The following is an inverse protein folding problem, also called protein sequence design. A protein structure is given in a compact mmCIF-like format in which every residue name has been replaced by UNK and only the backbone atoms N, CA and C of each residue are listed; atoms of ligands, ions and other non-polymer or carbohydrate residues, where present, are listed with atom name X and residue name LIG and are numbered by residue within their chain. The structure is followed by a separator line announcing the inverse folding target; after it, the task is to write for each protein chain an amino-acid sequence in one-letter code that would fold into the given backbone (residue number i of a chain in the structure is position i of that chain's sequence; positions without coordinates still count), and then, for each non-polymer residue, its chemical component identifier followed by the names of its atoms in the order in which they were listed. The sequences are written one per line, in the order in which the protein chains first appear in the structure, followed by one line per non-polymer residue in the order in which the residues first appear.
data_IF_113299681655
#
_entry.id   IF_113299681655
#
_cell.length_a   1.000
_cell.length_b   1.000
_cell.length_c   1.000
_cell.angle_alpha   90.00
_cell.angle_beta   90.00
_cell.angle_gamma   90.00
#
_symmetry.space_group_name_H-M   'P 1'
#
loop_
_entity.id
_entity.type
_entity.pdbx_description
1 polymer ?
#
# COMPACT_ATOMS: atom_id res chain seq x y z
N UNK A 1 -7.73 6.77 20.28
CA UNK A 1 -7.82 6.24 19.31
C UNK A 1 -7.25 4.82 19.89
N UNK A 2 -7.68 3.67 19.51
CA UNK A 2 -6.88 2.21 19.51
C UNK A 2 -6.78 1.80 18.57
N UNK A 3 -5.32 1.78 18.53
CA UNK A 3 -4.55 1.80 17.12
C UNK A 3 -4.06 0.05 16.84
N UNK A 4 -4.24 -0.42 15.57
CA UNK A 4 -3.56 -1.60 15.51
C UNK A 4 -1.81 -1.55 14.69
N UNK A 5 -1.11 -2.00 14.88
CA UNK A 5 0.13 -1.86 13.91
C UNK A 5 -0.21 -2.83 13.47
N UNK A 6 -0.32 -2.80 11.94
CA UNK A 6 0.06 -4.27 11.19
C UNK A 6 0.74 -4.34 10.84
N UNK A 7 2.09 -5.48 11.06
CA UNK A 7 3.55 -5.55 9.69
C UNK A 7 3.45 -7.24 9.15
N UNK A 8 3.24 -7.03 7.61
CA UNK A 8 3.25 -7.77 6.97
C UNK A 8 4.90 -8.28 6.95
N UNK A 9 5.33 -9.66 7.21
CA UNK A 9 7.08 -10.20 7.15
C UNK A 9 7.16 -11.33 6.47
N UNK A 10 8.02 -10.84 5.74
CA UNK A 10 8.69 -12.28 4.91
C UNK A 10 10.67 -11.61 4.84
N UNK A 11 11.45 -12.72 5.53
CA UNK A 11 12.56 -12.92 5.66
C UNK A 11 12.64 -11.38 6.60
N UNK A 12 12.40 -10.97 7.72
CA UNK A 12 12.57 -10.18 8.28
C UNK A 12 13.68 -9.58 8.91
N UNK A 13 14.23 -10.55 9.12
CA UNK A 13 15.48 -10.49 10.01
C UNK A 13 15.98 -9.37 10.64
N UNK A 14 16.67 -8.69 9.17
CA UNK A 14 17.65 -7.84 9.25
C UNK A 14 17.14 -6.69 9.58
N UNK A 15 15.47 -5.79 9.81
CA UNK A 15 15.19 -4.97 10.29
C UNK A 15 14.38 -5.23 11.56
N UNK A 16 13.95 -6.32 12.04
CA UNK A 16 13.48 -6.93 13.66
C UNK A 16 13.52 -5.92 14.56
N UNK A 17 15.16 -5.70 15.08
CA UNK A 17 15.40 -4.71 15.69
C UNK A 17 14.86 -3.03 16.09
N UNK A 18 15.39 -2.93 14.87
CA UNK A 18 14.90 -1.08 14.26
C UNK A 18 13.20 -1.01 14.00
N UNK A 19 12.73 -1.89 13.40
CA UNK A 19 11.27 -1.93 12.78
C UNK A 19 10.56 -1.76 14.32
N UNK A 20 10.81 -2.46 14.91
CA UNK A 20 10.10 -3.17 16.53
C UNK A 20 10.58 -2.14 17.31
N UNK A 21 11.86 -1.94 17.63
CA UNK A 21 12.52 -1.21 18.79
C UNK A 21 11.89 0.66 18.58
N UNK A 22 11.45 0.96 16.92
CA UNK A 22 10.81 2.13 17.18
C UNK A 22 9.15 1.98 17.15
N UNK A 23 8.59 1.23 16.92
CA UNK A 23 7.22 0.67 17.61
C UNK A 23 7.32 0.86 19.42
N UNK A 24 8.35 0.85 19.90
CA UNK A 24 8.56 0.32 21.13
C UNK A 24 8.82 1.61 21.81
N UNK A 25 9.56 2.06 21.52
CA UNK A 25 10.06 3.61 21.86
C UNK A 25 8.95 4.59 21.50
N UNK A 26 7.67 4.38 20.89
CA UNK A 26 6.77 5.13 20.35
C UNK A 26 5.87 5.67 21.60
N UNK A 27 5.28 7.51 21.18
CA UNK A 27 4.84 8.32 22.21
C UNK A 27 3.47 7.65 22.62
N UNK A 28 2.83 7.20 21.11
CA UNK A 28 1.77 6.53 21.43
C UNK A 28 1.48 4.94 21.59
N UNK A 29 1.00 4.70 22.48
CA UNK A 29 0.68 3.36 22.67
C UNK A 29 -0.57 2.79 21.65
N UNK A 30 0.19 1.92 21.42
CA UNK A 30 -0.17 0.78 19.74
C UNK A 30 0.06 -0.10 20.07
N UNK A 31 -1.34 -1.55 19.67
CA UNK A 31 -0.41 -2.36 19.80
C UNK A 31 0.01 -2.98 18.43
N UNK A 32 0.43 -4.02 18.31
CA UNK A 32 0.97 -4.53 17.19
C UNK A 32 1.01 -6.22 16.55
N UNK A 33 0.52 -6.30 15.43
CA UNK A 33 0.16 -7.34 15.13
C UNK A 33 1.63 -8.19 13.85
N UNK A 34 2.11 -8.84 14.15
CA UNK A 34 3.28 -9.38 12.80
C UNK A 34 2.36 -10.08 12.53
N UNK A 35 2.26 -10.57 11.22
CA UNK A 35 1.56 -11.37 10.06
C UNK A 35 3.33 -12.04 9.19
N UNK A 36 3.36 -13.07 9.72
CA UNK A 36 4.79 -13.53 9.03
C UNK A 36 4.00 -14.20 7.88
N UNK A 37 4.81 -14.15 6.53
CA UNK A 37 4.36 -14.49 5.08
C UNK A 37 5.29 -15.90 4.64
N UNK A 38 5.51 -16.46 5.31
CA UNK A 38 6.25 -17.77 5.35
C UNK A 38 7.55 -17.62 4.92
N UNK A 39 7.91 -16.54 6.68
CA UNK A 39 9.56 -16.52 6.30
C UNK A 39 10.13 -17.96 6.55
N UNK A 40 11.42 -17.95 5.95
CA UNK A 40 12.33 -19.03 5.68
C UNK A 40 13.75 -18.47 6.46
N UNK A 41 13.96 -17.54 7.35
CA UNK A 41 15.30 -17.49 7.56
C UNK A 41 14.91 -17.39 9.31
N UNK A 42 15.17 -16.73 10.59
CA UNK A 42 14.79 -16.93 11.69
C UNK A 42 14.01 -15.85 12.15
N UNK A 43 13.19 -15.42 11.05
CA UNK A 43 12.22 -14.58 11.61
C UNK A 43 11.47 -14.70 12.81
N UNK A 44 10.69 -16.03 12.35
CA UNK A 44 9.60 -16.39 13.53
C UNK A 44 9.75 -16.90 15.07
N UNK A 45 11.34 -17.33 14.73
CA UNK A 45 11.89 -17.95 15.89
C UNK A 45 12.86 -16.52 17.11
N UNK A 46 12.90 -15.71 16.35
CA UNK A 46 13.21 -14.31 16.79
C UNK A 46 12.40 -13.69 17.22
N UNK A 47 11.07 -13.30 17.00
CA UNK A 47 10.34 -12.41 16.61
C UNK A 47 9.60 -13.35 18.78
N UNK A 48 8.99 -14.63 17.97
CA UNK A 48 8.95 -15.14 19.53
C UNK A 48 9.75 -15.21 20.78
N UNK A 49 11.33 -15.25 20.82
CA UNK A 49 12.10 -15.33 21.52
C UNK A 49 12.18 -13.83 22.33
N UNK A 50 12.82 -12.72 21.34
CA UNK A 50 12.83 -11.81 21.89
C UNK A 50 11.64 -10.33 22.16
N UNK A 51 10.55 -11.26 21.58
CA UNK A 51 9.27 -9.42 21.51
C UNK A 51 8.07 -10.91 21.67
N UNK A 52 8.10 -11.50 22.72
CA UNK A 52 7.24 -12.43 23.27
C UNK A 52 6.20 -11.83 23.82
N UNK A 53 6.03 -10.64 23.84
CA UNK A 53 4.56 -10.17 23.97
C UNK A 53 3.65 -9.22 22.73
N UNK A 54 4.51 -9.70 21.80
CA UNK A 54 3.86 -8.96 20.28
C UNK A 54 2.74 -10.40 19.89
N UNK A 55 1.92 -9.77 18.98
CA UNK A 55 1.15 -10.97 18.71
C UNK A 55 1.45 -11.15 16.95
N UNK A 56 1.61 -12.38 17.17
CA UNK A 56 2.80 -13.03 16.00
C UNK A 56 1.81 -14.36 15.24
N UNK A 57 1.16 -14.14 14.12
CA UNK A 57 0.43 -15.06 13.40
C UNK A 57 1.60 -15.51 12.17
N UNK A 58 1.45 -16.52 12.54
CA UNK A 58 2.67 -17.17 11.14
C UNK A 58 1.78 -18.34 9.94
N UNK A 59 1.87 -17.13 9.40
CA UNK A 59 1.45 -18.01 7.50
C UNK A 59 2.11 -19.27 6.85
N UNK A 60 1.57 -20.75 7.13
CA UNK A 60 2.44 -21.59 6.47
C UNK A 60 2.49 -21.55 4.55
N UNK A 61 1.93 -20.38 4.18
CA UNK A 61 2.45 -19.99 2.70
C UNK A 61 2.35 -18.62 2.46
N UNK A 62 3.10 -17.63 1.81
CA UNK A 62 2.96 -16.88 1.20
C UNK A 62 1.53 -16.01 0.37
N UNK A 63 0.66 -15.46 1.27
CA UNK A 63 -0.21 -14.98 0.54
C UNK A 63 0.03 -13.61 -0.02
N UNK A 64 0.88 -12.97 -0.41
CA UNK A 64 1.48 -11.70 -1.05
C UNK A 64 0.62 -10.64 0.06
N UNK A 65 1.40 -9.10 -0.48
CA UNK A 65 1.13 -7.63 0.87
C UNK A 65 -0.32 -7.75 0.96
N UNK A 66 -1.38 -7.92 0.07
CA UNK A 66 -2.77 -7.06 0.54
C UNK A 66 -3.40 -8.35 0.92
N UNK A 67 -2.88 -9.42 0.85
CA UNK A 67 -4.04 -10.28 1.71
C UNK A 67 -3.42 -11.34 3.12
N UNK A 68 -2.51 -10.71 3.60
CA UNK A 68 -1.96 -10.43 4.84
C UNK A 68 -2.01 -9.49 5.36
N UNK A 69 -2.36 -8.25 4.52
CA UNK A 69 -2.71 -6.91 5.92
C UNK A 69 -4.11 -7.32 5.76
N UNK A 70 -4.79 -8.04 4.75
CA UNK A 70 -6.23 -8.21 5.00
C UNK A 70 -6.86 -8.72 6.21
N UNK A 71 -5.74 -10.08 6.86
CA UNK A 71 -6.07 -10.57 7.99
C UNK A 71 -6.03 -9.48 9.20
N UNK A 72 -5.18 -8.70 9.08
CA UNK A 72 -4.95 -7.92 10.21
C UNK A 72 -6.17 -6.61 10.03
N UNK A 73 -6.93 -6.04 9.70
CA UNK A 73 -7.74 -5.48 9.28
C UNK A 73 -8.79 -5.96 9.93
N UNK A 74 -9.32 -6.82 9.15
CA UNK A 74 -10.60 -8.17 9.38
C UNK A 74 -10.05 -8.43 11.11
N UNK A 75 -8.97 -8.69 11.71
CA UNK A 75 -8.89 -8.69 13.40
C UNK A 75 -8.97 -7.56 14.08
N UNK A 76 -9.14 -6.28 13.26
CA UNK A 76 -9.15 -4.67 13.92
C UNK A 76 -10.48 -4.65 13.91
N UNK A 77 -11.06 -5.19 13.16
CA UNK A 77 -12.80 -4.67 12.67
C UNK A 77 -13.73 -5.31 14.08
N UNK A 78 -12.57 -6.31 14.38
CA UNK A 78 -13.57 -7.70 14.84
C UNK A 78 -13.31 -7.48 16.19
N UNK A 79 -11.89 -6.73 16.46
CA UNK A 79 -12.03 -6.49 18.14
C UNK A 79 -11.67 -4.79 18.42
N UNK A 80 -12.69 -4.14 17.11
CA UNK A 80 -13.25 -2.68 18.23
C UNK A 80 -12.11 -1.41 17.97
N UNK A 81 -11.01 -1.98 17.05
CA UNK A 81 -9.94 -0.93 16.83
C UNK A 81 -10.18 0.35 16.41
N UNK A 82 -10.24 1.21 16.15
CA UNK A 82 -10.39 2.82 15.74
C UNK A 82 -9.52 3.00 14.75
N UNK A 83 -8.42 2.38 14.40
CA UNK A 83 -7.70 2.43 13.45
C UNK A 83 -6.59 1.31 12.91
N UNK A 84 -6.13 1.07 12.12
CA UNK A 84 -4.93 0.48 11.43
C UNK A 84 -3.92 1.30 11.02
N UNK A 85 -2.85 1.13 11.84
CA UNK A 85 -1.42 1.72 10.63
C UNK A 85 -0.88 0.62 9.88
N UNK A 86 -0.73 0.59 9.34
CA UNK A 86 -0.01 -0.67 7.93
C UNK A 86 1.23 0.21 7.69
N UNK A 87 2.51 -0.96 7.90
CA UNK A 87 3.62 -0.22 8.54
C UNK A 87 4.64 -1.41 7.63
N UNK A 88 5.60 -0.88 7.11
CA UNK A 88 6.33 -2.25 6.50
C UNK A 88 7.13 -3.01 7.43
N UNK A 89 8.09 -4.15 6.48
CA UNK A 89 9.06 -4.95 7.58
C UNK A 89 9.94 -3.76 7.60
N UNK A 90 11.07 -3.50 6.41
CA UNK A 90 12.17 -2.35 5.83
C UNK A 90 11.81 -0.76 6.89
N UNK A 91 10.69 -0.71 7.68
CA UNK A 91 10.45 0.64 8.08
C UNK A 91 10.59 1.14 9.57
N UNK A 92 10.46 2.31 9.97
CA UNK A 92 10.54 2.17 11.32
C UNK A 92 9.90 3.75 11.24
N UNK A 93 9.21 4.38 12.55
CA UNK A 93 8.70 5.28 12.66
C UNK A 93 9.50 6.71 13.54
N UNK A 94 9.57 7.84 13.49
CA UNK A 94 9.71 8.70 14.63
C UNK A 94 8.61 8.29 15.98
N UNK A 95 9.41 8.69 17.08
CA UNK A 95 8.41 8.36 18.39
C UNK A 95 7.22 9.04 18.19
N UNK A 96 6.92 10.60 17.92
CA UNK A 96 5.56 11.11 17.28
C UNK A 96 4.64 10.83 16.82
N UNK A 97 5.42 9.94 15.68
CA UNK A 97 4.93 9.96 14.56
C UNK A 97 3.14 9.41 14.62
N UNK A 98 2.77 8.57 15.13
CA UNK A 98 1.94 7.57 15.45
C UNK A 98 0.77 8.46 15.92
N UNK A 99 1.37 9.76 17.27
CA UNK A 99 0.21 10.64 17.82
C UNK A 99 -0.22 11.46 16.82
N UNK A 100 0.70 12.19 16.00
CA UNK A 100 0.53 13.49 15.44
C UNK A 100 -0.42 12.70 13.79
N UNK A 101 -0.35 11.72 13.53
CA UNK A 101 -1.79 10.83 12.33
C UNK A 101 -2.67 10.91 12.83
N UNK A 102 -2.52 10.73 14.12
CA UNK A 102 -3.93 10.22 14.97
C UNK A 102 -4.76 11.60 15.44
N UNK A 103 -3.90 13.01 15.70
CA UNK A 103 -4.53 14.15 16.18
C UNK A 103 -4.66 14.84 14.50
N UNK A 104 -4.23 14.41 13.72
CA UNK A 104 -4.39 15.19 11.99
C UNK A 104 -5.31 14.54 11.99
N UNK A 105 -6.01 13.36 12.34
CA UNK A 105 -7.23 12.36 11.27
C UNK A 105 -8.53 13.37 12.48
N UNK A 106 -8.15 13.20 14.11
CA UNK A 106 -9.21 13.73 14.35
C UNK A 106 -10.06 15.03 13.99
N UNK A 107 -8.80 15.94 13.87
CA UNK A 107 -9.27 17.34 12.97
C UNK A 107 -9.53 17.32 11.16
N UNK A 108 -9.55 16.26 10.23
CA UNK A 108 -9.42 16.42 9.23
C UNK A 108 -10.19 14.86 8.91
N UNK A 109 -11.82 14.56 9.71
CA UNK A 109 -12.09 13.06 8.96
C UNK A 109 -12.25 12.83 7.96
N UNK A 110 -12.44 13.73 6.87
CA UNK A 110 -12.10 13.17 5.90
C UNK A 110 -11.21 12.90 4.94
N UNK A 111 -10.04 12.67 5.83
CA UNK A 111 -8.84 11.42 5.30
C UNK A 111 -9.18 10.30 5.49
N UNK A 112 -9.48 9.49 4.02
CA UNK A 112 -9.18 7.79 4.80
C UNK A 112 -8.03 7.31 4.58
N UNK A 113 -6.94 7.98 4.14
CA UNK A 113 -5.49 7.68 4.52
C UNK A 113 -4.77 8.82 4.90
N UNK A 114 -4.31 8.56 5.86
CA UNK A 114 -2.59 9.55 6.25
C UNK A 114 -1.25 8.62 6.37
N UNK A 115 -0.37 9.09 5.64
CA UNK A 115 0.87 8.99 5.44
C UNK A 115 1.70 9.55 6.53
N UNK A 116 3.23 9.40 6.89
CA UNK A 116 3.72 10.55 7.47
C UNK A 116 5.05 10.76 6.36
N UNK A 117 5.42 11.91 6.40
CA UNK A 117 6.49 11.69 5.37
C UNK A 117 7.58 10.77 5.33
N UNK A 118 7.79 9.80 4.29
CA UNK A 118 8.82 8.78 4.21
C UNK A 118 10.22 9.20 3.69
N UNK A 119 11.11 8.99 4.88
CA UNK A 119 12.42 9.59 4.46
C UNK A 119 13.17 8.03 3.92
N UNK A 120 14.65 7.87 3.61
CA UNK A 120 15.31 7.22 3.41
C UNK A 120 15.86 6.26 4.55
N UNK A 121 16.39 5.34 4.82
CA UNK A 121 17.27 4.53 5.98
C UNK A 121 18.15 5.68 6.47
N UNK A 122 18.72 6.42 5.63
CA UNK A 122 19.74 7.64 6.44
C UNK A 122 19.31 8.32 7.52
N UNK A 123 17.73 8.62 7.49
CA UNK A 123 16.53 9.65 7.78
C UNK A 123 16.89 11.06 7.55
N UNK A 124 18.18 11.51 6.64
CA UNK A 124 18.37 12.73 6.20
C UNK A 124 18.04 13.18 4.81
N UNK A 125 17.39 11.93 3.88
CA UNK A 125 16.82 12.76 2.51
C UNK A 125 15.65 11.96 2.63
N UNK A 126 14.42 12.21 1.51
CA UNK A 126 13.14 12.07 1.66
C UNK A 126 13.54 10.56 0.38
N UNK A 127 12.53 9.70 0.44
CA UNK A 127 12.74 8.53 0.22
C UNK A 127 12.02 9.30 -1.37
N UNK A 128 12.91 8.59 -2.38
CA UNK A 128 12.62 8.64 -3.58
C UNK A 128 11.13 8.72 -4.59
N UNK A 129 10.24 7.25 -3.89
CA UNK A 129 9.37 7.38 -4.29
C UNK A 129 8.03 8.36 -3.76
N UNK A 130 8.45 8.81 -2.69
CA UNK A 130 8.20 9.47 -1.94
C UNK A 130 8.01 11.32 -2.93
N UNK A 131 9.36 11.48 -2.84
CA UNK A 131 9.59 12.72 -3.96
C UNK A 131 8.97 12.83 -4.93
N UNK A 132 9.18 11.38 -6.04
CA UNK A 132 8.60 11.42 -7.26
C UNK A 132 6.74 11.76 -7.09
N UNK A 133 5.91 11.42 -6.59
CA UNK A 133 4.35 11.78 -6.35
C UNK A 133 4.35 12.95 -5.52
N UNK A 134 4.91 13.73 -4.56
CA UNK A 134 5.43 14.87 -3.60
C UNK A 134 6.14 16.16 -4.65
N UNK A 135 6.60 15.72 -5.58
CA UNK A 135 7.46 16.22 -6.32
C UNK A 135 8.59 17.83 -5.25
N UNK A 136 8.96 16.93 -4.03
CA UNK A 136 9.60 17.79 -3.07
C UNK A 136 10.74 17.13 -2.95
N UNK A 137 12.17 17.85 -3.32
CA UNK A 137 13.44 16.87 -3.15
C UNK A 137 13.81 17.02 -1.97
N UNK A 138 13.88 18.00 -1.33
CA UNK A 138 14.68 18.22 -0.12
C UNK A 138 13.48 18.71 1.75
N UNK A 139 14.37 18.03 2.56
CA UNK A 139 13.07 17.79 3.50
C UNK A 139 12.87 19.57 4.28
N UNK A 140 13.76 20.73 3.55
CA UNK A 140 13.17 22.02 3.94
C UNK A 140 11.92 22.48 3.22
N UNK A 141 11.81 21.71 2.42
CA UNK A 141 10.55 21.99 1.09
C UNK A 141 9.03 21.61 2.00
N UNK A 142 9.37 21.10 2.64
CA UNK A 142 7.77 20.37 3.54
C UNK A 142 7.46 21.65 3.61
N UNK A 143 5.70 21.41 3.74
CA UNK A 143 4.75 22.74 4.00
C UNK A 143 4.66 22.43 5.70
N UNK A 144 5.69 22.61 6.28
CA UNK A 144 5.29 22.02 7.83
C UNK A 144 4.27 23.34 8.85
N UNK A 145 3.06 24.14 7.74
CA UNK A 145 2.46 25.05 8.15
C UNK A 145 1.26 24.31 8.00
N UNK A 146 1.24 23.70 7.06
CA UNK A 146 -0.05 22.65 6.87
C UNK A 146 -0.33 21.30 7.66
N UNK A 147 -1.64 21.17 7.92
CA UNK A 147 -1.83 20.19 8.92
C UNK A 147 -1.67 18.98 8.37
N UNK A 148 -2.19 18.79 6.90
CA UNK A 148 -2.32 18.01 6.13
C UNK A 148 -1.79 18.09 4.98
N UNK A 149 -1.63 17.62 3.90
CA UNK A 149 -1.16 17.98 2.48
C UNK A 149 -1.94 16.80 1.64
N UNK A 150 -2.75 17.45 0.77
CA UNK A 150 -3.62 16.37 -0.32
C UNK A 150 -2.74 16.09 -1.01
N UNK A 151 -2.43 14.11 -0.97
CA UNK A 151 -2.05 13.77 -2.49
C UNK A 151 -3.16 12.93 -3.69
N UNK A 152 -2.68 12.38 -4.64
CA UNK A 152 -3.43 11.58 -5.35
C UNK A 152 -3.20 10.27 -4.89
N UNK A 153 -1.69 10.01 -4.72
CA UNK A 153 -0.85 8.87 -4.56
C UNK A 153 -0.08 8.76 -3.20
N UNK A 154 -0.11 7.46 -2.51
CA UNK A 154 0.82 7.48 -1.57
C UNK A 154 1.01 6.21 -1.46
N UNK A 155 2.34 5.12 -1.28
CA UNK A 155 2.75 3.88 -1.59
C UNK A 155 2.69 3.65 0.17
N UNK A 156 2.01 2.02 0.25
CA UNK A 156 1.39 1.79 1.12
C UNK A 156 2.77 1.15 2.75
N UNK A 157 3.69 1.66 2.39
CA UNK A 157 4.57 1.97 3.41
C UNK A 157 4.01 2.05 4.97
N UNK A 158 3.31 2.98 5.07
CA UNK A 158 3.11 3.91 5.93
C UNK A 158 1.18 4.31 5.81
N UNK A 159 0.29 3.50 6.41
CA UNK A 159 -0.83 4.13 6.12
C UNK A 159 -1.84 3.96 7.33
N UNK A 160 -1.97 5.04 7.71
CA UNK A 160 -3.07 5.17 8.97
C UNK A 160 -4.47 5.12 8.66
N UNK A 161 -5.30 4.27 8.67
CA UNK A 161 -6.85 4.18 7.75
C UNK A 161 -7.43 3.70 9.04
N UNK A 162 -8.31 4.63 9.49
CA UNK A 162 -9.79 4.39 10.40
C UNK A 162 -10.45 3.32 9.86
N UNK A 163 -10.96 2.50 11.24
CA UNK A 163 -11.82 1.64 10.89
C UNK A 163 -12.99 1.66 10.12
N UNK A 164 -14.11 3.11 10.28
CA UNK A 164 -14.66 3.39 9.12
C UNK A 164 -14.70 3.33 8.02
N UNK A 165 -13.45 3.45 7.23
CA UNK A 165 -13.13 3.59 6.36
C UNK A 165 -13.16 1.90 5.74
N UNK A 166 -12.38 1.39 6.40
CA UNK A 166 -12.46 -0.26 6.62
C UNK A 166 -13.44 -0.52 6.24
N UNK A 167 -14.88 -0.87 7.05
CA UNK A 167 -16.04 -0.66 7.23
C UNK A 167 -16.78 -0.27 5.86
N UNK A 168 -16.25 0.85 4.90
CA UNK A 168 -17.19 1.19 3.99
C UNK A 168 -16.21 1.14 2.47
N UNK A 169 -15.04 0.79 2.13
CA UNK A 169 -14.48 0.32 1.33
C UNK A 169 -13.49 -0.79 1.44
N UNK A 170 -13.48 -1.51 2.96
CA UNK A 170 -13.13 -3.32 2.85
C UNK A 170 -11.38 -2.95 2.99
N UNK A 171 -10.85 -4.22 2.35
CA UNK A 171 -9.60 -4.35 2.72
C UNK A 171 -8.60 -4.63 0.91
N UNK A 172 -7.87 -5.07 1.07
CA UNK A 172 -6.74 -4.88 -0.01
C UNK A 172 -7.73 -5.81 -1.61
N UNK A 173 -7.58 -5.94 -2.40
CA UNK A 173 -8.62 -6.95 -3.56
C UNK A 173 -7.76 -7.91 -4.21
N UNK A 174 -8.61 -9.01 -4.20
CA UNK A 174 -7.72 -10.65 -4.69
C UNK A 174 -7.36 -10.17 -5.86
N UNK A 175 -8.02 -9.06 -6.82
CA UNK A 175 -7.53 -8.98 -7.97
C UNK A 175 -5.85 -8.71 -8.37
N UNK A 176 -5.16 -8.01 -7.22
CA UNK A 176 -3.50 -7.66 -7.55
C UNK A 176 -2.67 -8.57 -6.40
N UNK A 177 -2.10 -9.68 -6.65
CA UNK A 177 -0.93 -10.11 -5.74
C UNK A 177 -0.02 -9.68 -5.37
N UNK A 178 0.63 -8.66 -6.13
CA UNK A 178 1.73 -8.28 -5.88
C UNK A 178 2.04 -6.77 -7.04
N UNK A 179 2.29 -5.66 -5.99
CA UNK A 179 1.69 -4.42 -6.79
C UNK A 179 0.56 -3.76 -6.74
N UNK A 180 0.45 -2.68 -7.08
CA UNK A 180 -1.23 -2.27 -8.00
C UNK A 180 -2.05 -2.71 -6.91
N UNK A 181 -1.69 -2.95 -5.69
CA UNK A 181 -2.66 -3.16 -4.65
C UNK A 181 -3.07 -1.54 -3.61
N UNK A 182 -2.07 -1.27 -3.78
CA UNK A 182 -2.14 0.37 -3.38
C UNK A 182 -3.12 0.91 -4.40
N UNK A 183 -2.44 1.26 -5.20
CA UNK A 183 -3.48 1.97 -6.31
C UNK A 183 -5.18 1.45 -6.34
N UNK A 184 -4.96 0.52 -6.71
CA UNK A 184 -6.18 0.02 -6.42
C UNK A 184 -7.52 0.25 -5.59
N UNK A 185 -6.60 0.24 -4.14
CA UNK A 185 -6.99 0.35 -2.88
C UNK A 185 -7.50 2.23 -2.98
N UNK A 186 -6.46 3.24 -2.97
CA UNK A 186 -6.81 4.83 -3.71
C UNK A 186 -7.46 5.04 -4.24
N UNK A 187 -7.65 4.24 -5.61
CA UNK A 187 -8.97 4.15 -6.62
C UNK A 187 -9.98 3.90 -5.75
N UNK A 188 -10.52 3.08 -4.82
CA UNK A 188 -11.75 2.87 -4.30
C UNK A 188 -11.92 3.89 -3.23
N UNK A 189 -10.24 3.66 -2.26
CA UNK A 189 -11.02 4.99 -1.56
C UNK A 189 -11.97 6.54 -1.89
N UNK A 190 -11.03 7.04 -3.34
CA UNK A 190 -11.75 8.15 -3.52
C UNK A 190 -12.62 7.86 -4.30
N UNK A 191 -12.98 6.70 -4.85
CA UNK A 191 -14.42 6.44 -5.28
C UNK A 191 -15.59 6.38 -4.30
N UNK A 192 -15.64 6.37 -3.19
CA UNK A 192 -16.55 6.29 -1.86
C UNK A 192 -16.30 7.76 -1.10
N UNK A 193 -15.25 9.01 -1.52
CA UNK A 193 -15.43 10.14 -1.39
C UNK A 193 -14.36 10.80 -0.39
N UNK A 194 -13.40 9.75 -0.12
CA UNK A 194 -12.68 9.88 0.98
C UNK A 194 -10.78 10.44 0.44
N UNK A 195 -10.38 11.05 1.06
CA UNK A 195 -9.32 11.73 0.57
C UNK A 195 -7.90 11.21 1.15
N UNK A 196 -7.09 11.05 0.71
CA UNK A 196 -5.61 10.53 0.29
C UNK A 196 -4.54 12.43 1.10
N UNK A 197 -3.66 12.11 1.95
CA UNK A 197 -2.77 12.22 2.11
C UNK A 197 -1.59 12.64 3.16
N UNK A 198 -0.83 13.34 3.17
CA UNK A 198 0.58 13.26 3.73
C UNK A 198 0.49 13.89 5.19
N UNK A 199 1.16 13.90 6.48
CA UNK A 199 1.40 14.58 7.36
C UNK A 199 2.56 15.30 7.33
N UNK A 200 2.67 16.59 7.51
CA UNK A 200 3.93 17.01 7.09
C UNK A 200 5.06 17.06 8.34
N UNK A 201 4.87 16.71 9.38
CA UNK A 201 5.23 16.95 11.08
C UNK A 201 5.58 15.15 11.40
N UNK A 202 4.86 14.64 10.86
CA UNK A 202 5.24 13.05 11.40
C UNK A 202 5.75 12.25 10.04
N UNK A 203 6.90 11.63 10.59
CA UNK A 203 8.05 10.77 9.93
C UNK A 203 8.05 9.58 10.03
N UNK A 204 8.49 9.07 8.74
CA UNK A 204 8.55 6.96 8.73
C UNK A 204 9.68 7.09 7.62
N UNK A 205 10.74 6.46 8.09
CA UNK A 205 11.70 5.96 7.47
C UNK A 205 11.58 4.19 6.74
N UNK A 206 12.13 4.61 5.50
CA UNK A 206 11.62 3.21 4.20
C UNK A 206 13.49 2.95 4.15
N UNK A 207 13.71 1.64 4.23
CA UNK A 207 14.75 1.22 3.90
C UNK A 207 14.63 0.11 2.68
N UNK A 208 14.37 0.93 1.46
CA UNK A 208 13.77 0.66 0.50
C UNK A 208 15.44 0.21 -0.03
N UNK A 209 15.87 -0.92 -0.72
CA UNK A 209 16.77 -1.07 -1.60
C UNK A 209 16.67 -0.86 -2.83
N UNK A 210 17.20 0.19 -3.86
CA UNK A 210 17.25 0.29 -5.11
C UNK A 210 17.64 -0.60 -5.92
N UNK A 211 16.88 -0.71 -6.47
CA UNK A 211 17.30 -2.24 -7.50
C UNK A 211 17.11 -2.12 -9.22
N UNK A 212 18.26 -1.41 -9.91
CA UNK A 212 18.07 -1.30 -11.40
C UNK A 212 16.36 -1.93 -12.07
N UNK A 213 15.83 -1.74 -12.53
CA UNK A 213 14.25 -1.69 -13.25
C UNK A 213 14.84 -3.47 -13.86
N UNK A 214 14.88 -4.65 -13.99
CA UNK A 214 14.79 -5.34 -14.87
C UNK A 214 13.49 -5.17 -15.82
N UNK A 215 14.27 -5.65 -16.88
CA UNK A 215 13.06 -5.75 -18.16
C UNK A 215 11.55 -6.68 -17.99
N UNK A 216 12.02 -7.86 -17.13
CA UNK A 216 10.70 -8.49 -16.75
C UNK A 216 9.63 -7.55 -15.68
N UNK A 217 10.41 -7.08 -14.73
CA UNK A 217 10.09 -5.95 -13.81
C UNK A 217 9.14 -4.69 -14.04
N UNK A 218 9.61 -4.51 -15.35
CA UNK A 218 9.16 -3.52 -16.19
C UNK A 218 7.69 -3.72 -16.77
N UNK A 219 7.99 -5.10 -18.00
CA UNK A 219 6.51 -5.60 -17.91
C UNK A 219 5.83 -5.67 -17.03
N UNK A 220 6.01 -6.32 -16.03
CA UNK A 220 5.16 -6.84 -14.57
C UNK A 220 4.69 -5.32 -14.35
N UNK A 221 5.09 -4.43 -14.19
CA UNK A 221 4.78 -2.72 -13.81
C UNK A 221 3.84 -2.07 -14.51
N UNK A 222 4.12 -2.19 -16.07
CA UNK A 222 3.22 -1.84 -17.18
C UNK A 222 2.03 -3.26 -17.33
N UNK A 223 1.58 -4.17 -17.21
CA UNK A 223 0.97 -4.81 -16.81
C UNK A 223 0.21 -4.56 -15.36
N UNK A 224 0.50 -4.02 -14.11
CA UNK A 224 -0.26 -3.33 -13.20
C UNK A 224 -0.36 -2.37 -13.47
N UNK A 225 0.33 -1.53 -13.99
CA UNK A 225 -0.12 -0.08 -13.89
C UNK A 225 -1.93 -0.03 -15.31
N UNK A 226 -1.55 -1.10 -16.20
CA UNK A 226 -2.66 -0.97 -17.26
C UNK A 226 -4.31 -2.10 -16.35
N UNK A 227 -3.51 -2.69 -15.53
CA UNK A 227 -4.74 -3.61 -14.74
C UNK A 227 -5.58 -2.63 -14.29
N UNK A 228 -4.93 -1.67 -12.77
CA UNK A 228 -4.66 -1.32 -12.38
C UNK A 228 -6.13 0.54 -12.52
N UNK A 229 -5.83 0.64 -13.75
CA UNK A 229 -6.45 1.48 -14.58
C UNK A 229 -8.55 0.82 -15.73
N UNK A 230 -7.53 -0.24 -15.59
CA UNK A 230 -9.05 -1.36 -15.58
C UNK A 230 -10.17 -1.53 -14.90
N UNK A 231 -9.90 -1.84 -13.64
CA UNK A 231 -10.45 -1.73 -12.61
C UNK A 231 -10.68 -0.59 -11.80
N UNK A 232 -10.66 0.66 -12.21
CA UNK A 232 -10.64 1.96 -11.56
C UNK A 232 -11.98 2.41 -11.74
N UNK A 233 -12.63 2.18 -10.31
CA UNK A 233 -14.09 2.16 -10.88
C UNK A 233 -14.39 4.13 -11.04
N UNK A 234 -13.70 5.11 -10.69
CA UNK A 234 -13.66 6.26 -11.15
C UNK A 234 -14.08 6.59 -12.56
N UNK A 235 -13.44 5.78 -12.96
CA UNK A 235 -13.63 5.45 -14.71
C UNK A 235 -14.98 4.95 -15.49
N UNK A 236 -16.13 5.38 -16.13
CA UNK A 236 -16.86 4.27 -16.63
C UNK A 236 -16.12 3.52 -17.40
N UNK A 237 -17.01 2.28 -17.72
CA UNK A 237 -16.25 1.16 -18.33
C UNK A 237 -15.66 1.70 -19.39
N UNK A 238 -15.62 1.91 -20.55
CA UNK A 238 -15.60 2.24 -22.22
C UNK A 238 -13.96 3.27 -21.54
N UNK A 239 -13.87 4.12 -20.95
CA UNK A 239 -13.12 5.11 -20.32
C UNK A 239 -11.79 3.71 -19.70
N UNK A 240 -12.27 2.93 -18.71
CA UNK A 240 -11.43 2.34 -18.07
C UNK A 240 -10.89 0.84 -19.04
N UNK A 241 -11.93 0.70 -19.83
CA UNK A 241 -11.35 -0.24 -21.06
C UNK A 241 -9.96 0.34 -21.87
N UNK A 242 -10.60 1.31 -22.03
CA UNK A 242 -9.78 2.18 -23.33
C UNK A 242 -8.20 2.42 -22.58
N UNK A 243 -7.99 2.88 -21.40
CA UNK A 243 -6.61 3.11 -20.30
C UNK A 243 -5.89 1.84 -20.11
N UNK A 244 -6.65 0.63 -19.65
CA UNK A 244 -6.63 -0.69 -19.16
C UNK A 244 -5.87 -1.15 -20.45
N UNK A 245 -6.64 -1.55 -21.18
CA UNK A 245 -6.95 -2.63 -22.53
C UNK A 245 -6.23 -2.32 -23.73
N UNK A 246 -6.80 -0.86 -24.12
CA UNK A 246 -6.75 -0.79 -25.30
C UNK A 246 -5.11 0.46 -25.33
N UNK A 247 -4.69 0.53 -24.21
CA UNK A 247 -4.20 1.71 -24.60
C UNK A 247 -2.31 0.72 -24.92
N UNK A 248 -1.86 -0.69 -24.11
CA UNK A 248 -0.69 -1.17 -24.76
C UNK A 248 -0.94 -1.72 -26.41
N UNK A 249 -2.20 -1.58 -26.83
CA UNK A 249 -2.36 -1.78 -28.29
C UNK A 249 -1.67 -0.52 -29.18
N UNK A 250 -1.42 0.88 -28.70
CA UNK A 250 -1.00 2.11 -28.52
C UNK A 250 0.37 2.23 -28.87
N UNK A 251 0.63 1.50 -27.41
CA UNK A 251 2.42 1.38 -27.18
C UNK A 251 3.19 0.53 -28.11
N UNK A 252 2.04 -0.83 -28.04
CA UNK A 252 2.59 -2.20 -29.32
C UNK A 252 2.90 -1.22 -30.94
N UNK A 253 1.92 -0.17 -31.28
CA UNK A 253 2.25 0.36 -32.44
C UNK A 253 3.58 0.81 -32.56
N UNK A 254 3.54 2.03 -31.35
CA UNK A 254 4.32 3.22 -31.41
C UNK A 254 6.14 2.30 -31.62
N UNK A 255 5.95 1.10 -30.91
CA UNK A 255 7.06 0.05 -30.44
C UNK A 255 7.29 -0.38 -32.18
N UNK A 256 6.52 -0.80 -32.90
CA UNK A 256 6.55 -1.12 -34.54
C UNK A 256 7.13 -0.57 -35.19
N UNK A 257 6.54 1.43 -34.80
CA UNK A 257 6.91 2.32 -35.62
C UNK A 257 8.48 2.75 -35.09
N UNK A 258 8.79 2.68 -34.14
CA UNK A 258 10.10 2.48 -33.74
C UNK A 258 10.97 1.81 -34.31
N UNK A 259 10.41 0.48 -35.35
CA UNK A 259 11.66 -0.58 -34.93
C UNK A 259 11.47 -1.49 -34.05
N UNK A 260 11.16 -1.67 -32.91
CA UNK A 260 11.19 -2.01 -31.81
C UNK A 260 10.57 -3.38 -31.67
N UNK A 261 10.79 -4.19 -32.88
CA UNK A 261 9.50 -5.37 -33.04
C UNK A 261 8.93 -6.50 -31.52
N UNK A 262 10.24 -6.32 -31.30
CA UNK A 262 9.82 -7.53 -29.77
C UNK A 262 9.56 -6.60 -28.67
N UNK A 263 8.97 -5.49 -28.73
CA UNK A 263 8.82 -4.68 -27.35
C UNK A 263 7.24 -4.50 -28.26
N UNK A 264 6.84 -4.68 -29.12
CA UNK A 264 5.99 -4.42 -29.83
C UNK A 264 5.16 -6.15 -29.74
N UNK A 265 5.71 -7.13 -29.49
CA UNK A 265 5.13 -8.09 -29.40
C UNK A 265 5.02 -8.45 -27.83
N UNK A 266 5.64 -7.78 -27.28
CA UNK A 266 5.75 -7.96 -25.68
C UNK A 266 4.03 -6.90 -24.82
N UNK A 267 3.96 -6.03 -25.39
CA UNK A 267 2.72 -5.24 -25.29
C UNK A 267 1.55 -5.81 -26.16
N UNK A 268 1.41 -6.81 -27.21
CA UNK A 268 0.18 -7.25 -28.02
C UNK A 268 -0.16 -8.39 -26.93
N UNK A 269 1.14 -8.69 -25.76
CA UNK A 269 1.30 -10.50 -25.09
C UNK A 269 0.07 -9.81 -24.07
N UNK A 270 0.72 -8.53 -23.40
CA UNK A 270 -0.10 -7.76 -22.75
C UNK A 270 -1.34 -7.40 -22.43
N UNK A 271 -1.63 -6.70 -23.87
CA UNK A 271 -2.84 -6.62 -24.25
C UNK A 271 -3.85 -7.87 -24.17
N UNK A 272 -3.52 -8.99 -24.99
CA UNK A 272 -4.20 -10.55 -24.41
C UNK A 272 -4.06 -10.63 -22.67
N UNK A 273 -3.18 -10.47 -22.29
CA UNK A 273 -3.26 -10.72 -20.72
C UNK A 273 -4.42 -10.26 -19.91
N UNK A 274 -4.71 -8.96 -20.59
CA UNK A 274 -5.40 -7.67 -20.36
C UNK A 274 -6.77 -8.14 -20.22
N UNK A 275 -7.40 -8.53 -21.67
CA UNK A 275 -8.48 -9.18 -22.22
C UNK A 275 -9.01 -10.58 -21.22
N UNK A 276 -8.15 -11.31 -21.08
CA UNK A 276 -8.03 -12.03 -20.07
C UNK A 276 -8.92 -11.93 -18.93
N UNK A 277 -8.32 -11.28 -17.79
CA UNK A 277 -8.75 -10.13 -16.97
C UNK A 277 -10.05 -9.64 -16.87
N UNK A 278 -10.77 -9.67 -17.76
CA UNK A 278 -11.90 -9.03 -18.12
C UNK A 278 -13.00 -9.69 -17.27
N UNK A 279 -13.33 -10.53 -16.67
CA UNK A 279 -14.25 -11.34 -16.05
C UNK A 279 -13.48 -11.36 -14.85
N UNK A 280 -12.53 -11.18 -13.95
CA UNK A 280 -12.27 -10.89 -12.67
C UNK A 280 -12.13 -9.33 -12.63
N UNK A 281 -11.59 -8.58 -13.21
CA UNK A 281 -12.10 -6.84 -13.39
C UNK A 281 -13.59 -6.51 -13.53
N UNK A 282 -14.78 -7.31 -14.12
CA UNK A 282 -15.88 -7.11 -14.09
C UNK A 282 -16.61 -7.30 -12.55
N UNK A 283 -15.63 -8.27 -11.65
CA UNK A 283 -16.31 -8.65 -10.20
C UNK A 283 -15.74 -7.89 -9.68
N UNK A 284 -14.99 -7.62 -9.95
CA UNK A 284 -13.41 -6.47 -8.96
C UNK A 284 -14.25 -4.99 -9.07
N UNK A 285 -15.10 -4.24 -9.88
CA UNK A 285 -15.39 -3.26 -10.29
C UNK A 285 -16.94 -3.27 -9.43
N UNK A 286 -17.41 -4.03 -9.75
CA UNK A 286 -18.89 -4.53 -9.01
C UNK A 286 -19.08 -4.49 -7.29
N UNK A 287 -17.76 -4.84 -6.56
CA UNK A 287 -17.37 -5.05 -5.41
C UNK A 287 -16.96 -3.79 -4.96
N UNK A 288 -16.21 -3.17 -6.07
CA UNK A 288 -15.46 -1.38 -5.45
C UNK A 288 -16.29 -0.34 -5.23
N UNK A 289 -17.56 -0.61 -6.12
CA UNK A 289 -18.57 0.12 -6.20
C UNK A 289 -19.64 0.15 -4.89
N UNK A 290 -19.49 -0.72 -4.15
CA UNK A 290 -19.87 -1.34 -3.48
C UNK A 290 -19.91 -0.66 -1.70
N UNK A 291 -20.65 0.12 -0.95
CA UNK A 291 -20.00 0.37 0.36
C UNK A 291 -19.89 -0.77 1.58
N UNK A 292 -19.09 -1.51 1.61
CA UNK A 292 -19.12 -2.23 2.77
C UNK A 292 -17.96 -3.21 2.67
N UNK A 293 -17.85 -4.07 3.76
CA UNK A 293 -15.87 -4.67 4.11
C UNK A 293 -16.05 -5.56 2.64
N UNK A 294 -15.55 -5.05 1.98
CA UNK A 294 -15.33 -5.96 0.68
C UNK A 294 -13.85 -6.40 0.87
N UNK A 295 -13.38 -7.98 0.65
CA UNK A 295 -12.08 -8.38 0.94
C UNK A 295 -12.11 -8.94 2.35
N UNK A 296 -12.50 -8.24 3.13
CA UNK A 296 -12.39 -8.36 4.82
C UNK A 296 -13.53 -9.54 5.27
N UNK A 297 -14.31 -9.89 4.52
CA UNK A 297 -15.36 -10.81 4.68
C UNK A 297 -14.50 -12.74 4.52
N UNK A 298 -14.78 -13.04 6.02
CA UNK A 298 -14.11 -14.67 6.18
C UNK A 298 -14.65 -15.46 4.48
N UNK A 299 -13.89 -16.05 4.20
CA UNK A 299 -14.02 -17.18 3.19
C UNK A 299 -14.83 -18.06 3.29
#
# INVERSE_FOLDING_TARGET
MKVLVIIVSYNFEPWIDRCLGSLAESSYPADVLIIDNASKDCTVSRIRKDYPHLRLIASPTNLGFGRANNIGMQIALKEGYDAVFLMNQDAWIAKDAINILVDSYHNHPEYGILSPVHLTASEKTLDPGFSSYTRIQEIAQLPRRESIVPLTFVNAAFWMIPTNVLRQVGGFSSLFYHYGEDKDYINRLTFHGFKVGYVPRAFGCHDREYRPMSHQKFLHTEFVYHLSEYANANHHFVKAFALGVLAPVKKALKALLDGRASLCLEYLKLFLRLVAQSGPVFVCRKKNTQSQPNYLQEP
#
